data_IF_795648563672
#
_entry.id   IF_795648563672
#
_cell.length_a   1.000
_cell.length_b   1.000
_cell.length_c   1.000
_cell.angle_alpha   90.00
_cell.angle_beta   90.00
_cell.angle_gamma   90.00
#
_symmetry.space_group_name_H-M   'P 1'
#
loop_
_entity.id
_entity.type
_entity.pdbx_description
1 polymer ?
#
# COMPACT_ATOMS: atom_id res chain seq x y z
N UNK A 1 -18.63 -12.74 4.58
CA UNK A 1 -17.89 -13.46 3.14
C UNK A 1 -18.13 -13.78 2.43
N UNK A 2 -17.00 -13.60 1.30
CA UNK A 2 -17.29 -13.08 -0.30
C UNK A 2 -17.07 -11.97 -1.06
N UNK A 3 -16.28 -11.17 0.00
CA UNK A 3 -16.08 -9.81 -0.58
C UNK A 3 -14.52 -9.87 -1.54
N UNK A 4 -13.83 -10.73 -1.52
CA UNK A 4 -12.35 -11.41 -2.17
C UNK A 4 -12.59 -12.40 -2.50
N UNK A 5 -11.54 -12.56 -3.60
CA UNK A 5 -11.36 -11.58 -4.22
C UNK A 5 -12.23 -10.28 -5.22
N UNK A 6 -12.06 -9.09 -5.27
CA UNK A 6 -12.94 -8.49 -5.86
C UNK A 6 -13.10 -8.71 -7.28
N UNK A 7 -14.27 -8.02 -8.13
CA UNK A 7 -14.57 -8.56 -9.15
C UNK A 7 -13.05 -7.88 -10.52
N UNK A 8 -12.96 -6.70 -9.97
CA UNK A 8 -11.51 -6.40 -10.50
C UNK A 8 -10.26 -7.09 -10.45
N UNK A 9 -10.20 -7.66 -9.07
CA UNK A 9 -9.03 -8.71 -8.89
C UNK A 9 -9.38 -10.10 -9.75
N UNK A 10 -10.91 -10.45 -9.98
CA UNK A 10 -10.69 -12.03 -10.57
C UNK A 10 -10.49 -10.95 -12.23
N UNK A 11 -10.52 -10.19 -12.55
CA UNK A 11 -10.58 -10.31 -13.87
C UNK A 11 -9.06 -9.29 -13.94
N UNK A 12 -8.30 -9.22 -13.14
CA UNK A 12 -7.16 -9.11 -12.77
C UNK A 12 -5.79 -10.63 -12.83
N UNK A 13 -6.79 -11.55 -12.82
CA UNK A 13 -6.41 -13.09 -13.11
C UNK A 13 -5.97 -13.84 -11.12
N UNK A 14 -6.60 -12.88 -10.44
CA UNK A 14 -6.51 -12.82 -9.02
C UNK A 14 -7.78 -14.39 -9.08
N UNK A 15 -7.63 -15.81 -8.69
CA UNK A 15 -8.51 -16.49 -8.32
C UNK A 15 -8.95 -17.64 -7.05
N UNK A 16 -8.30 -16.95 -6.06
CA UNK A 16 -8.95 -17.34 -4.74
C UNK A 16 -7.97 -16.32 -3.63
N UNK A 17 -8.51 -15.84 -2.52
CA UNK A 17 -8.69 -15.06 -1.61
C UNK A 17 -7.76 -15.64 -1.03
N UNK A 18 -7.14 -16.75 -0.91
CA UNK A 18 -5.88 -17.67 -0.41
C UNK A 18 -4.75 -17.06 -1.62
N UNK A 19 -4.35 -16.89 -2.80
CA UNK A 19 -3.77 -16.10 -3.37
C UNK A 19 -3.16 -15.00 -3.40
N UNK A 20 -4.57 -14.26 -3.18
CA UNK A 20 -4.34 -12.64 -2.51
C UNK A 20 -3.55 -12.65 -1.37
N UNK A 21 -3.97 -13.21 -0.71
CA UNK A 21 -3.34 -13.20 1.10
C UNK A 21 -1.74 -13.67 1.11
N UNK A 22 -1.34 -13.91 -0.28
CA UNK A 22 -0.28 -15.32 -0.22
C UNK A 22 0.66 -13.61 -0.76
N UNK A 23 -0.27 -13.13 -1.45
CA UNK A 23 0.92 -11.62 -2.01
C UNK A 23 0.89 -10.37 -1.30
N UNK A 24 -0.23 -10.53 -0.38
CA UNK A 24 -0.12 -9.67 0.63
C UNK A 24 1.11 -9.68 1.68
N UNK A 25 0.94 -11.09 2.18
CA UNK A 25 1.70 -11.32 3.14
C UNK A 25 3.46 -10.70 3.17
N UNK A 26 4.04 -11.06 1.69
CA UNK A 26 4.52 -11.01 1.13
C UNK A 26 5.32 -9.75 1.01
N UNK A 27 4.50 -8.37 1.39
CA UNK A 27 5.19 -7.23 1.34
C UNK A 27 5.78 -7.12 3.15
N UNK A 28 5.49 -7.89 3.80
CA UNK A 28 6.06 -8.33 5.33
C UNK A 28 7.71 -8.42 5.04
N UNK A 29 7.67 -9.09 4.27
CA UNK A 29 9.68 -9.83 3.58
C UNK A 29 9.49 -10.73 4.52
N UNK A 30 10.71 -10.89 4.97
CA UNK A 30 10.92 -11.94 5.88
C UNK A 30 11.32 -12.00 7.12
N UNK A 31 11.01 -10.44 7.89
CA UNK A 31 11.50 -10.28 9.19
C UNK A 31 10.29 -10.86 10.27
N UNK A 32 11.05 -11.15 11.13
CA UNK A 32 9.76 -11.93 12.25
C UNK A 32 8.63 -10.44 12.99
N UNK A 33 7.49 -11.00 12.75
CA UNK A 33 6.51 -10.38 13.59
C UNK A 33 6.52 -10.36 15.19
N UNK A 34 6.74 -8.58 15.53
CA UNK A 34 7.70 -8.25 16.65
C UNK A 34 6.01 -7.89 17.51
N UNK A 35 4.80 -7.46 16.95
CA UNK A 35 3.70 -7.27 17.81
C UNK A 35 2.09 -7.43 16.36
N UNK A 36 0.97 -7.70 16.91
CA UNK A 36 -0.02 -7.14 16.59
C UNK A 36 -0.91 -6.43 17.10
N UNK A 37 -1.24 -5.35 16.31
CA UNK A 37 -1.88 -4.40 16.76
C UNK A 37 -3.67 -4.52 16.36
N UNK A 38 -4.33 -3.69 17.42
CA UNK A 38 -5.66 -3.64 16.98
C UNK A 38 -5.55 -2.40 16.13
N UNK A 39 -6.91 -1.91 15.45
CA UNK A 39 -6.85 -0.48 14.51
C UNK A 39 -6.65 1.22 15.09
N UNK A 40 -5.47 1.51 14.85
CA UNK A 40 -4.77 2.80 15.37
C UNK A 40 -4.05 2.63 16.81
N UNK A 41 -3.46 0.89 17.02
CA UNK A 41 -3.21 1.07 18.31
C UNK A 41 -1.44 1.28 17.83
N UNK A 42 -0.77 2.08 18.55
CA UNK A 42 0.45 3.06 18.57
C UNK A 42 1.64 1.67 18.73
N UNK A 43 2.15 0.87 18.02
CA UNK A 43 3.32 0.43 18.03
C UNK A 43 4.01 0.40 19.51
N UNK A 44 4.32 -0.59 19.90
CA UNK A 44 5.46 -0.58 21.31
C UNK A 44 6.96 -0.87 21.04
N UNK A 45 6.88 -1.60 19.87
CA UNK A 45 8.68 -2.12 19.57
C UNK A 45 8.51 -1.63 18.19
N UNK A 46 9.89 -1.86 18.19
CA UNK A 46 10.91 -1.26 16.62
C UNK A 46 10.60 -3.05 15.91
N UNK A 47 10.13 -3.12 15.01
CA UNK A 47 10.49 -3.79 13.69
C UNK A 47 8.69 -4.01 13.14
N UNK A 48 8.50 -5.11 12.74
CA UNK A 48 7.36 -5.64 11.66
C UNK A 48 6.15 -5.30 12.36
N UNK A 49 5.35 -4.54 12.43
CA UNK A 49 4.21 -5.12 13.41
C UNK A 49 2.99 -5.20 12.34
N UNK A 50 1.94 -6.22 12.52
CA UNK A 50 0.57 -6.39 11.60
C UNK A 50 -0.32 -6.04 12.07
N UNK A 51 -1.30 -4.93 11.67
CA UNK A 51 -2.81 -4.25 11.95
C UNK A 51 -3.51 -5.27 11.49
N UNK A 52 -4.81 -5.15 12.35
CA UNK A 52 -5.99 -6.25 12.04
C UNK A 52 -6.33 -4.62 11.34
N UNK A 53 -6.89 -4.61 9.93
CA UNK A 53 -7.65 -3.49 9.24
C UNK A 53 -8.56 -4.00 8.16
N UNK A 54 -9.86 -3.68 7.92
CA UNK A 54 -10.48 -3.26 6.59
C UNK A 54 -9.56 -3.98 5.51
N UNK A 55 -10.17 -5.02 4.92
CA UNK A 55 -9.55 -4.91 3.34
C UNK A 55 -10.34 -3.53 2.37
N UNK A 56 -10.16 -2.19 2.77
CA UNK A 56 -10.96 -1.44 2.26
C UNK A 56 -9.76 -0.39 2.42
N UNK A 57 -9.30 -0.02 1.36
CA UNK A 57 -7.93 0.50 1.05
C UNK A 57 -8.12 1.93 2.34
N UNK A 58 -8.92 2.64 1.96
CA UNK A 58 -9.08 3.81 2.34
C UNK A 58 -9.10 3.82 4.34
N UNK A 59 -9.97 2.59 4.59
CA UNK A 59 -10.20 2.72 6.09
C UNK A 59 -8.61 1.62 6.89
N UNK A 60 -8.18 1.36 5.45
CA UNK A 60 -7.04 0.22 6.00
C UNK A 60 -6.03 1.42 6.57
N UNK A 61 -5.50 2.18 5.41
CA UNK A 61 -4.62 3.47 5.26
C UNK A 61 -4.79 4.30 6.59
N UNK A 62 -5.94 4.48 6.91
CA UNK A 62 -6.62 5.65 8.11
C UNK A 62 -5.98 4.82 9.11
N UNK A 63 -6.22 3.55 9.31
CA UNK A 63 -6.00 3.05 10.81
C UNK A 63 -4.00 3.04 11.14
N UNK A 64 -3.22 2.42 10.07
CA UNK A 64 -2.08 2.71 10.14
C UNK A 64 -1.66 4.34 10.37
N UNK A 65 -2.19 5.15 9.84
CA UNK A 65 -1.96 6.22 9.63
C UNK A 65 -2.75 7.05 11.44
N UNK A 66 -3.73 6.66 11.96
CA UNK A 66 -4.02 7.14 13.50
C UNK A 66 -2.72 6.03 14.32
N UNK A 67 -2.06 5.00 13.93
CA UNK A 67 -0.89 4.55 14.70
C UNK A 67 0.11 5.18 14.69
N UNK A 68 0.33 6.22 14.33
CA UNK A 68 2.03 7.01 13.86
C UNK A 68 2.52 6.45 12.55
N UNK A 69 1.83 6.09 11.43
CA UNK A 69 2.98 5.89 10.40
C UNK A 69 2.84 7.72 9.61
N UNK A 70 4.20 7.41 9.24
CA UNK A 70 4.77 8.78 8.94
C UNK A 70 4.40 8.54 7.05
N UNK A 71 4.52 7.22 6.06
CA UNK A 71 5.18 7.14 5.15
C UNK A 71 4.26 6.20 5.13
N UNK A 72 3.28 5.88 3.89
CA UNK A 72 2.78 4.81 3.43
C UNK A 72 3.16 4.43 2.13
N UNK A 73 3.65 3.07 1.97
CA UNK A 73 4.12 2.41 0.73
C UNK A 73 2.47 2.11 0.20
N UNK A 74 1.85 2.14 -0.82
CA UNK A 74 0.69 2.14 -1.43
C UNK A 74 0.84 1.24 -2.95
N UNK A 75 0.86 0.03 -2.95
CA UNK A 75 0.71 -0.54 -4.25
C UNK A 75 -0.84 -0.69 -4.37
N UNK A 76 -0.25 -0.65 -6.36
CA UNK A 76 -1.91 -0.93 -6.89
C UNK A 76 -1.16 -1.42 -8.20
N UNK A 77 -2.33 -2.15 -8.86
CA UNK A 77 -2.04 -2.78 -9.96
C UNK A 77 -3.01 -2.03 -11.30
N UNK A 78 -3.79 -1.18 -10.66
CA UNK A 78 -4.70 -0.68 -11.20
C UNK A 78 -5.30 0.87 -11.64
N UNK A 79 -3.49 1.47 -10.87
CA UNK A 79 -4.18 2.93 -10.43
C UNK A 79 -4.93 3.68 -9.68
N UNK A 80 -5.12 2.87 -8.54
CA UNK A 80 -6.30 3.63 -7.34
C UNK A 80 -5.80 5.05 -6.96
N UNK A 81 -6.13 5.92 -7.13
CA UNK A 81 -5.66 7.38 -6.70
C UNK A 81 -5.13 7.75 -5.63
N UNK A 82 -5.12 7.11 -4.52
CA UNK A 82 -5.15 6.89 -3.00
C UNK A 82 -3.59 7.69 -2.76
N UNK A 83 -4.30 8.54 -2.06
CA UNK A 83 -3.36 9.30 -0.93
C UNK A 83 -3.89 9.87 0.30
N UNK A 84 -3.58 10.72 1.45
CA UNK A 84 -3.77 10.76 2.18
C UNK A 84 -3.70 12.03 2.59
N UNK A 85 -4.47 12.71 3.70
CA UNK A 85 -4.44 14.51 4.03
C UNK A 85 -3.49 14.18 5.40
N UNK A 86 -2.60 12.98 6.15
CA UNK A 86 -2.01 13.67 7.19
C UNK A 86 -0.69 13.06 6.68
N UNK A 87 -0.41 11.52 6.16
CA UNK A 87 1.31 11.20 6.14
C UNK A 87 0.86 11.06 3.91
N UNK A 88 2.34 11.50 3.85
CA UNK A 88 2.83 11.40 2.35
C UNK A 88 2.57 9.35 1.96
N UNK A 89 1.53 9.52 0.69
CA UNK A 89 1.89 8.24 0.07
C UNK A 89 2.58 8.23 -1.13
N UNK A 90 3.21 7.02 -0.99
CA UNK A 90 4.34 6.61 -2.37
C UNK A 90 3.37 5.38 -3.00
N UNK A 91 2.97 5.63 -4.53
CA UNK A 91 2.61 4.86 -5.21
C UNK A 91 3.41 4.16 -6.40
N UNK A 92 3.22 2.67 -5.49
CA UNK A 92 4.03 1.79 -6.60
C UNK A 92 2.88 0.74 -7.84
N UNK A 93 3.49 0.48 -9.01
CA UNK A 93 2.66 -0.14 -9.75
C UNK A 93 3.81 -1.53 -10.11
N UNK A 94 3.18 -2.82 -10.03
CA UNK A 94 4.09 -3.88 -10.92
C UNK A 94 3.63 -4.33 -11.93
N UNK A 95 2.74 -3.25 -12.78
CA UNK A 95 1.72 -3.21 -13.56
C UNK A 95 2.44 -2.01 -14.97
N UNK A 96 3.41 -2.98 -15.94
CA UNK A 96 3.66 -2.13 -16.87
C UNK A 96 2.71 -1.25 -17.60
N UNK A 97 1.31 -2.08 -17.62
CA UNK A 97 0.09 -1.65 -18.63
C UNK A 97 -0.21 -0.01 -17.81
N UNK A 98 -0.77 -0.49 -16.66
CA UNK A 98 -0.95 1.17 -15.53
C UNK A 98 0.01 2.13 -15.51
N UNK A 99 1.63 1.79 -15.65
CA UNK A 99 2.51 2.63 -15.63
C UNK A 99 2.53 3.21 -16.92
N UNK A 100 2.71 2.98 -17.69
CA UNK A 100 2.46 3.35 -19.02
C UNK A 100 1.08 4.38 -19.29
N UNK A 101 -0.03 4.32 -18.86
CA UNK A 101 -1.49 4.99 -19.13
C UNK A 101 -1.20 6.19 -17.80
N UNK A 102 -0.23 5.75 -16.82
CA UNK A 102 -1.04 6.39 -15.95
C UNK A 102 0.04 6.69 -14.56
N UNK A 103 1.26 6.98 -15.61
CA UNK A 103 2.60 7.04 -14.54
C UNK A 103 2.67 8.30 -14.22
N UNK A 104 2.26 9.55 -14.88
CA UNK A 104 1.81 10.78 -13.89
C UNK A 104 1.43 10.46 -12.52
N UNK A 105 0.49 9.42 -12.00
CA UNK A 105 0.07 8.82 -11.40
C UNK A 105 0.34 8.16 -9.82
N UNK A 106 1.85 7.71 -10.40
CA UNK A 106 2.96 6.42 -9.78
C UNK A 106 4.03 6.79 -9.59
N UNK A 107 4.67 6.95 -8.64
CA UNK A 107 5.78 7.46 -7.80
C UNK A 107 6.85 6.48 -8.23
N UNK A 108 6.55 5.26 -8.57
CA UNK A 108 7.27 3.95 -8.62
C UNK A 108 7.08 2.79 -9.67
N UNK A 109 7.92 2.96 -10.69
CA UNK A 109 7.74 1.54 -11.61
C UNK A 109 7.96 0.67 -11.92
N UNK A 110 7.51 -0.81 -10.76
CA UNK A 110 7.97 -1.72 -10.19
C UNK A 110 7.75 -3.38 -11.22
N UNK A 111 7.18 -2.97 -12.37
CA UNK A 111 7.28 -3.41 -13.38
C UNK A 111 8.34 -4.19 -14.36
N UNK A 112 9.33 -3.83 -14.12
CA UNK A 112 10.47 -4.09 -14.90
C UNK A 112 11.03 -5.68 -14.16
N UNK A 113 10.51 -6.00 -12.51
CA UNK A 113 10.30 -7.19 -12.13
C UNK A 113 10.26 -8.27 -12.52
N UNK A 114 9.13 -8.24 -13.51
CA UNK A 114 7.80 -9.16 -14.20
C UNK A 114 8.54 -9.71 -15.61
N UNK A 115 9.34 -8.05 -15.81
CA UNK A 115 10.29 -8.45 -17.34
C UNK A 115 11.60 -9.18 -16.87
N UNK A 116 11.95 -9.38 -15.76
CA UNK A 116 13.26 -9.61 -15.44
C UNK A 116 14.37 -8.97 -15.66
N UNK A 117 14.23 -7.25 -16.04
CA UNK A 117 15.19 -6.27 -16.30
C UNK A 117 15.93 -5.93 -15.26
N UNK A 118 14.88 -6.26 -13.96
CA UNK A 118 15.27 -5.52 -12.61
C UNK A 118 15.36 -7.18 -11.73
N UNK A 119 16.08 -7.08 -10.61
CA UNK A 119 15.53 -7.55 -9.36
C UNK A 119 14.45 -7.40 -8.56
N UNK A 120 13.82 -7.97 -7.46
CA UNK A 120 13.03 -7.60 -6.32
C UNK A 120 14.26 -6.83 -5.61
N UNK A 121 15.58 -7.15 -5.16
CA UNK A 121 16.31 -6.55 -4.56
C UNK A 121 16.51 -4.82 -4.94
N UNK A 122 16.63 -4.42 -6.34
CA UNK A 122 16.68 -3.89 -6.71
C UNK A 122 15.94 -3.14 -7.31
N UNK A 123 14.74 -3.22 -7.03
CA UNK A 123 13.37 -2.22 -6.67
C UNK A 123 13.24 -2.11 -5.37
N UNK A 124 13.74 -2.96 -4.28
CA UNK A 124 13.52 -2.90 -3.51
C UNK A 124 14.43 -1.74 -2.51
N UNK A 125 15.62 -1.31 -3.43
CA UNK A 125 16.58 0.00 -3.39
C UNK A 125 16.37 1.11 -3.82
N UNK A 126 15.22 1.12 -4.72
CA UNK A 126 14.95 2.33 -5.29
C UNK A 126 13.48 2.32 -4.29
N UNK A 127 12.65 1.69 -3.81
CA UNK A 127 11.36 2.23 -3.03
C UNK A 127 12.08 2.79 -1.88
N UNK A 128 13.25 2.03 -1.33
CA UNK A 128 13.62 2.39 -0.08
C UNK A 128 14.63 3.40 0.22
N UNK A 129 15.30 4.28 -1.22
CA UNK A 129 15.46 5.49 -1.07
C UNK A 129 14.68 6.15 -1.45
N UNK A 130 13.42 6.18 -2.29
CA UNK A 130 12.39 7.28 -2.46
C UNK A 130 12.21 7.59 -1.07
N UNK A 131 11.53 6.62 -0.39
CA UNK A 131 11.02 6.68 1.23
C UNK A 131 11.95 7.69 2.06
N UNK A 132 13.38 7.34 1.81
CA UNK A 132 14.52 8.31 2.35
C UNK A 132 14.21 9.78 2.03
N UNK A 133 13.84 9.68 0.68
CA UNK A 133 13.68 11.34 0.40
C UNK A 133 12.59 11.89 0.47
N UNK A 134 11.20 11.05 0.28
CA UNK A 134 9.78 11.47 1.12
C UNK A 134 10.35 12.19 2.43
N UNK A 135 10.92 10.93 3.40
CA UNK A 135 10.97 11.38 4.76
C UNK A 135 12.06 12.76 4.97
N UNK A 136 12.71 13.34 3.40
CA UNK A 136 13.70 14.04 3.84
C UNK A 136 13.20 15.81 3.44
N UNK A 137 11.67 15.89 2.75
CA UNK A 137 10.65 16.66 2.27
C UNK A 137 10.68 16.26 0.67
N UNK A 138 10.75 15.34 0.02
CA UNK A 138 10.23 15.32 -1.12
C UNK A 138 8.44 15.25 -1.31
N UNK A 139 8.08 15.80 -2.18
CA UNK A 139 6.61 15.35 -1.91
C UNK A 139 6.20 14.41 -2.71
N UNK A 140 5.50 13.78 -2.26
CA UNK A 140 4.99 12.43 -3.25
C UNK A 140 3.72 12.79 -4.71
N UNK A 141 3.70 12.24 -5.47
CA UNK A 141 2.91 12.65 -6.59
C UNK A 141 1.59 12.84 -6.14
N UNK A 142 1.08 12.12 -5.34
CA UNK A 142 -0.20 12.13 -4.25
C UNK A 142 -0.43 13.36 -3.63
N UNK A 143 0.69 13.95 -2.99
CA UNK A 143 0.60 15.10 -2.79
C UNK A 143 0.16 16.32 -3.63
N UNK A 144 1.70 16.16 -4.44
CA UNK A 144 1.18 17.28 -5.97
C UNK A 144 -0.42 17.11 -6.10
N UNK A 145 -0.78 16.31 -6.12
CA UNK A 145 -2.10 16.20 -6.84
C UNK A 145 -3.16 16.49 -6.24
N UNK A 146 -3.23 16.48 -5.08
CA UNK A 146 -4.02 16.82 -3.97
C UNK A 146 -4.89 15.92 -3.78
N UNK A 147 -4.28 14.39 -3.85
CA UNK A 147 -4.90 13.25 -2.84
C UNK A 147 -4.92 13.44 -1.81
N UNK A 148 -5.97 13.49 -0.88
CA UNK A 148 -6.07 13.39 0.66
C UNK A 148 -6.94 12.59 1.19
N UNK A 149 -7.60 11.59 0.31
CA UNK A 149 -8.17 10.22 1.02
C UNK A 149 -7.86 9.87 2.04
N UNK A 150 -9.15 9.44 3.03
CA UNK A 150 -9.29 8.94 4.29
C UNK A 150 -10.95 8.67 4.28
N UNK A 151 -10.70 7.47 5.34
CA UNK A 151 -11.89 7.22 5.91
C UNK A 151 -12.02 6.33 7.27
N UNK A 152 -12.75 6.92 8.13
CA UNK A 152 -12.97 6.35 9.73
C UNK A 152 -13.55 4.74 9.22
N UNK A 153 -12.70 4.02 9.97
CA UNK A 153 -13.48 2.54 10.42
C UNK A 153 -14.68 2.65 11.32
N UNK A 154 -15.71 2.31 10.60
CA UNK A 154 -17.09 2.47 11.37
C UNK A 154 -17.60 1.25 11.76
N UNK A 155 -17.64 0.95 12.91
CA UNK A 155 -18.28 -0.53 13.32
C UNK A 155 -19.42 -0.19 13.92
N UNK A 156 -20.72 -1.20 12.92
CA UNK A 156 -22.44 -0.72 13.29
C UNK A 156 -22.78 -0.51 12.64
N UNK A 157 -24.43 -0.25 12.15
CA UNK A 157 -25.33 0.04 11.64
C UNK A 157 -24.76 1.48 11.16
N UNK A 158 -25.44 2.22 9.91
CA UNK A 158 -26.29 3.64 9.62
C UNK A 158 -27.47 3.34 9.90
N UNK A 159 -28.11 4.71 10.38
CA UNK A 159 -29.37 4.63 10.75
C UNK A 159 -28.99 6.17 10.05
#
# INVERSE_FOLDING_TARGET
MGKQPSPGNVLGGITTVEEKALGDARKGGKSPIVDVLTYGEIPSRAGLSFMDTPGNDLASVTGLVAAGCHIVAFTTGRGNPMGNAIAPVIKITGNAYTYAHMGEDIDIDASPIISAAQTPAQVGETIYRHCLRVAAGEPTIAEGMGHEEFMLLRQGPVY
#
